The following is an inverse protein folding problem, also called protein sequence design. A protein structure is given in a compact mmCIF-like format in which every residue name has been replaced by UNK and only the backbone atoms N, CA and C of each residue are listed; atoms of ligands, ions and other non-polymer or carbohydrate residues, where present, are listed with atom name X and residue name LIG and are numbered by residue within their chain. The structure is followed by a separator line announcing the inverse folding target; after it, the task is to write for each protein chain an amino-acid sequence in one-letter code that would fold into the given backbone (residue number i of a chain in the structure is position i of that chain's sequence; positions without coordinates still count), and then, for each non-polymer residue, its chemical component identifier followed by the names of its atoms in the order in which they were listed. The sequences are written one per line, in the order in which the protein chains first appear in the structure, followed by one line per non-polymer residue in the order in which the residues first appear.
data_IF_351156330724
#
_entry.id   IF_351156330724
#
_cell.length_a   1.000
_cell.length_b   1.000
_cell.length_c   1.000
_cell.angle_alpha   90.00
_cell.angle_beta   90.00
_cell.angle_gamma   90.00
#
_symmetry.space_group_name_H-M   'P 1'
#
loop_
_entity.id
_entity.type
_entity.pdbx_description
1 polymer ?
#
# COMPACT_ATOMS: atom_id res chain seq x y z
N UNK A 1 -39.98 -52.48 2.81
CA UNK A 1 -38.50 -53.73 3.51
C UNK A 1 -37.74 -51.79 4.19
N UNK A 2 -37.67 -51.74 5.35
CA UNK A 2 -36.50 -51.29 5.74
C UNK A 2 -34.60 -51.54 5.47
N UNK A 3 -33.91 -50.99 4.82
CA UNK A 3 -32.61 -51.35 4.84
C UNK A 3 -31.98 -50.54 6.08
N UNK A 4 -31.37 -51.41 6.48
CA UNK A 4 -30.70 -50.63 8.11
C UNK A 4 -29.32 -50.83 7.44
N UNK A 5 -28.55 -50.74 6.28
CA UNK A 5 -27.42 -50.79 5.88
C UNK A 5 -27.20 -49.58 4.65
N UNK A 6 -25.90 -48.74 5.13
CA UNK A 6 -25.77 -47.89 4.07
C UNK A 6 -24.11 -48.09 3.44
N UNK A 7 -24.02 -47.83 1.86
CA UNK A 7 -23.10 -47.88 1.75
C UNK A 7 -22.24 -46.72 1.27
N UNK A 8 -21.66 -46.20 1.91
CA UNK A 8 -20.65 -45.09 2.38
C UNK A 8 -19.86 -44.59 1.08
N UNK A 9 -19.21 -45.59 0.38
CA UNK A 9 -18.81 -45.02 -0.89
C UNK A 9 -19.63 -44.67 -2.12
N UNK A 10 -20.63 -45.22 -1.95
CA UNK A 10 -21.90 -45.30 -3.07
C UNK A 10 -22.28 -44.05 -2.80
N UNK A 11 -23.08 -43.63 -1.97
CA UNK A 11 -23.51 -42.79 -1.20
C UNK A 11 -22.73 -41.40 -1.49
N UNK A 12 -21.60 -40.82 -0.72
CA UNK A 12 -20.62 -39.96 -1.99
C UNK A 12 -20.61 -39.83 -2.72
N UNK A 13 -20.19 -40.88 -3.30
CA UNK A 13 -20.10 -40.67 -5.13
C UNK A 13 -21.57 -40.44 -5.54
N UNK A 14 -22.37 -40.48 -5.50
CA UNK A 14 -23.62 -40.24 -6.59
C UNK A 14 -24.73 -39.92 -5.93
N UNK A 15 -24.96 -39.47 -4.39
CA UNK A 15 -25.57 -38.44 -3.63
C UNK A 15 -25.03 -37.24 -3.35
N UNK A 16 -23.52 -37.27 -3.40
CA UNK A 16 -22.94 -35.57 -2.66
C UNK A 16 -22.56 -35.38 -3.53
N UNK A 17 -22.16 -35.69 -4.74
CA UNK A 17 -21.25 -35.31 -6.27
C UNK A 17 -21.45 -33.59 -6.00
N UNK A 18 -22.82 -33.00 -5.94
CA UNK A 18 -22.71 -31.64 -5.97
C UNK A 18 -21.94 -30.73 -4.67
N UNK A 19 -22.32 -31.67 -3.44
CA UNK A 19 -21.74 -31.13 -2.34
C UNK A 19 -19.86 -31.13 -2.10
N UNK A 20 -19.18 -31.95 -3.14
CA UNK A 20 -17.75 -32.59 -3.01
C UNK A 20 -17.53 -31.10 -4.52
N UNK A 21 -18.14 -31.08 -5.37
CA UNK A 21 -17.80 -29.85 -6.50
C UNK A 21 -18.02 -29.09 -5.85
N UNK A 22 -18.70 -28.83 -4.56
CA UNK A 22 -18.92 -27.11 -4.08
C UNK A 22 -17.61 -27.01 -2.91
N UNK A 23 -17.11 -28.25 -2.39
CA UNK A 23 -16.30 -28.17 -1.70
C UNK A 23 -14.56 -27.80 -2.93
N UNK A 24 -14.57 -28.36 -3.91
CA UNK A 24 -13.29 -28.76 -4.63
C UNK A 24 -13.31 -26.88 -5.00
N UNK A 25 -14.57 -25.97 -5.53
CA UNK A 25 -15.20 -24.71 -5.75
C UNK A 25 -14.25 -23.84 -4.94
N UNK A 26 -14.53 -24.22 -3.46
CA UNK A 26 -14.65 -23.41 -2.32
C UNK A 26 -12.68 -23.78 -2.44
N UNK A 27 -12.17 -24.77 -2.44
CA UNK A 27 -10.78 -24.83 -2.24
C UNK A 27 -10.16 -24.25 -3.16
N UNK A 28 -10.15 -24.02 -4.53
CA UNK A 28 -9.64 -23.64 -5.31
C UNK A 28 -10.01 -22.05 -5.43
N UNK A 29 -10.95 -21.70 -4.69
CA UNK A 29 -10.86 -20.24 -4.18
C UNK A 29 -10.12 -19.68 -3.18
N UNK A 30 -9.96 -20.52 -2.20
CA UNK A 30 -8.89 -20.51 -1.48
C UNK A 30 -7.51 -20.14 -1.53
N UNK A 31 -6.64 -21.34 -2.51
CA UNK A 31 -5.86 -21.44 -3.10
C UNK A 31 -5.50 -20.19 -4.18
N UNK A 32 -6.24 -19.73 -4.62
CA UNK A 32 -6.10 -18.24 -5.50
C UNK A 32 -5.87 -16.91 -4.43
N UNK A 33 -6.96 -16.83 -3.53
CA UNK A 33 -6.89 -15.88 -2.45
C UNK A 33 -5.43 -16.04 -1.35
N UNK A 34 -4.58 -17.23 -1.17
CA UNK A 34 -3.59 -17.40 -0.81
C UNK A 34 -2.39 -17.35 -1.73
N UNK A 35 -2.54 -17.70 -3.14
CA UNK A 35 -1.18 -16.81 -4.07
C UNK A 35 -1.62 -16.08 -4.16
N UNK A 36 -2.50 -14.93 -4.00
CA UNK A 36 -2.55 -13.84 -4.07
C UNK A 36 -1.88 -12.98 -2.79
N UNK A 37 -2.01 -13.29 -2.24
CA UNK A 37 -1.74 -12.42 -0.59
C UNK A 37 0.12 -12.94 -0.61
N UNK A 38 0.44 -14.70 -1.31
CA UNK A 38 1.85 -14.70 -1.44
C UNK A 38 2.77 -13.40 -2.27
N UNK A 39 1.77 -13.54 -3.19
CA UNK A 39 2.59 -12.73 -4.43
C UNK A 39 2.62 -11.07 -4.01
N UNK A 40 1.78 -10.75 -3.18
CA UNK A 40 1.75 -9.48 -2.34
C UNK A 40 2.67 -9.34 -1.42
N UNK A 41 3.21 -10.06 -0.70
CA UNK A 41 4.17 -10.46 0.75
C UNK A 41 5.48 -10.14 -0.13
N UNK A 42 5.92 -11.28 -1.31
CA UNK A 42 6.69 -11.28 -2.10
C UNK A 42 7.23 -9.79 -2.50
N UNK A 43 6.25 -9.37 -3.33
CA UNK A 43 6.70 -7.76 -3.73
C UNK A 43 7.09 -7.11 -2.67
N UNK A 44 6.57 -6.90 -1.35
CA UNK A 44 6.77 -6.10 -0.46
C UNK A 44 7.89 -6.68 -0.02
N UNK A 45 8.21 -7.45 -0.01
CA UNK A 45 10.23 -8.20 0.22
C UNK A 45 11.24 -7.72 -0.19
N UNK A 46 10.47 -7.69 -1.81
CA UNK A 46 11.51 -6.75 -2.74
C UNK A 46 11.21 -5.40 -2.82
N UNK A 47 10.52 -4.55 -2.02
CA UNK A 47 10.54 -3.63 -2.09
C UNK A 47 11.43 -3.16 -0.89
N UNK A 48 11.25 -3.42 0.18
CA UNK A 48 12.13 -3.41 1.41
C UNK A 48 13.19 -3.71 1.12
N UNK A 49 14.11 -4.49 -0.12
CA UNK A 49 15.60 -4.76 0.07
C UNK A 49 15.54 -3.64 -1.26
N UNK A 50 15.04 -3.00 -1.96
CA UNK A 50 15.42 -1.98 -2.42
C UNK A 50 15.78 -0.83 -1.32
N UNK A 51 14.74 -0.27 -0.51
CA UNK A 51 14.51 1.21 0.53
C UNK A 51 16.26 0.41 1.22
N UNK A 52 16.26 -0.78 1.31
CA UNK A 52 17.70 -1.15 2.63
C UNK A 52 18.87 -0.82 1.90
N UNK A 53 19.27 -1.10 0.48
CA UNK A 53 20.49 -0.97 0.13
C UNK A 53 20.42 0.28 -0.37
N UNK A 54 19.76 1.14 -0.67
CA UNK A 54 20.07 2.33 -1.16
C UNK A 54 20.34 3.67 -0.22
N UNK A 55 21.08 4.17 -0.57
CA UNK A 55 21.52 5.62 0.23
C UNK A 55 20.86 6.52 0.42
N UNK A 56 20.08 6.69 1.22
CA UNK A 56 18.91 8.16 1.66
C UNK A 56 19.35 9.52 0.52
N UNK A 57 18.37 9.86 -0.45
CA UNK A 57 18.63 11.13 -0.99
C UNK A 57 18.40 11.75 -0.14
N UNK A 58 17.69 12.04 1.08
CA UNK A 58 16.98 12.57 2.11
C UNK A 58 16.71 11.88 3.01
N UNK A 59 17.31 12.61 4.24
CA UNK A 59 17.15 12.11 5.76
C UNK A 59 15.59 11.63 6.02
N UNK A 60 15.55 12.88 6.34
CA UNK A 60 13.72 13.19 6.95
C UNK A 60 12.65 13.57 5.72
N UNK A 61 11.63 12.87 5.56
CA UNK A 61 10.44 13.59 4.53
C UNK A 61 9.30 13.58 5.26
N UNK A 62 9.10 15.01 5.35
CA UNK A 62 7.48 15.28 5.73
C UNK A 62 6.20 15.31 4.18
N UNK A 63 5.17 13.79 4.89
CA UNK A 63 4.24 14.32 4.14
C UNK A 63 2.99 15.05 4.57
N UNK A 64 2.50 15.80 3.51
CA UNK A 64 1.38 16.68 3.91
C UNK A 64 0.43 15.65 2.41
N UNK A 65 -1.41 16.01 3.25
CA UNK A 65 -1.93 16.16 1.97
C UNK A 65 -2.89 17.19 1.38
N UNK A 66 -2.89 17.62 0.38
CA UNK A 66 -3.55 18.95 -0.32
C UNK A 66 -4.73 18.78 -0.72
N UNK A 67 -5.16 19.68 -1.08
CA UNK A 67 -7.32 19.29 -0.31
C UNK A 67 -7.87 18.86 -1.62
N UNK A 68 -6.86 18.44 -2.79
CA UNK A 68 -7.11 17.88 -4.45
C UNK A 68 -6.48 16.27 -4.34
N UNK A 69 -6.22 15.82 -2.74
CA UNK A 69 -5.89 14.30 -2.26
C UNK A 69 -4.49 14.50 -3.20
N UNK A 70 -3.58 15.28 -3.67
CA UNK A 70 -2.44 15.26 -3.44
C UNK A 70 -1.63 15.45 -2.64
N UNK A 71 -0.69 14.55 -2.96
CA UNK A 71 0.67 14.57 -1.49
C UNK A 71 1.86 15.32 -1.81
N UNK A 72 1.83 16.50 -1.13
CA UNK A 72 3.08 17.40 -0.56
C UNK A 72 4.60 16.58 0.07
N UNK A 73 5.80 16.34 -0.21
CA UNK A 73 6.85 15.92 0.14
C UNK A 73 7.75 17.37 0.24
N UNK A 74 8.46 17.22 1.97
CA UNK A 74 9.01 18.38 2.59
C UNK A 74 10.45 17.65 3.03
N UNK A 75 11.56 18.36 3.06
CA UNK A 75 12.75 17.72 3.27
C UNK A 75 12.43 18.07 5.07
N UNK A 76 13.76 17.63 5.41
CA UNK A 76 13.56 17.85 7.22
C UNK A 76 14.09 19.63 7.69
N UNK A 77 14.61 20.14 6.76
CA UNK A 77 14.24 21.97 6.65
C UNK A 77 13.06 22.61 6.07
N UNK A 78 12.13 21.77 5.78
CA UNK A 78 10.55 22.06 5.29
C UNK A 78 10.73 22.90 3.89
N UNK A 79 11.92 22.17 3.36
CA UNK A 79 11.11 22.39 1.66
C UNK A 79 11.43 21.93 0.77
N UNK A 80 10.60 22.07 -0.04
CA UNK A 80 9.87 21.18 -1.32
C UNK A 80 10.66 20.42 -1.48
N UNK A 81 10.91 19.02 -1.53
CA UNK A 81 11.49 18.04 -2.32
C UNK A 81 10.92 18.11 -3.64
N UNK A 82 11.46 19.21 -4.54
CA UNK A 82 11.11 19.24 -6.42
C UNK A 82 12.33 17.76 -6.72
N UNK A 83 11.47 16.68 -6.62
CA UNK A 83 12.21 15.44 -7.73
C UNK A 83 12.38 16.08 -9.02
N UNK A 84 13.29 16.53 -9.54
CA UNK A 84 12.83 16.48 -11.02
C UNK A 84 12.38 14.53 -11.52
N UNK A 85 12.80 13.54 -10.70
CA UNK A 85 11.99 11.96 -10.93
C UNK A 85 10.76 11.82 -10.45
N UNK A 86 9.83 12.96 -9.78
CA UNK A 86 8.57 13.00 -9.55
C UNK A 86 7.75 13.50 -10.81
N UNK A 87 8.61 14.69 -11.25
CA UNK A 87 8.24 14.96 -12.38
C UNK A 87 8.07 13.82 -13.84
N UNK A 88 9.42 13.67 -13.50
CA UNK A 88 9.56 12.00 -14.78
C UNK A 88 8.60 11.32 -14.51
N UNK A 89 8.25 10.82 -13.63
CA UNK A 89 7.53 9.41 -12.95
C UNK A 89 5.51 10.22 -12.86
N UNK A 90 5.61 11.11 -12.92
CA UNK A 90 4.17 12.24 -12.84
C UNK A 90 4.06 12.12 -14.67
N UNK A 91 5.65 12.58 -15.24
CA UNK A 91 5.20 12.38 -16.92
C UNK A 91 4.68 11.18 -17.07
N UNK A 92 5.13 10.20 -16.65
CA UNK A 92 4.86 8.71 -17.37
C UNK A 92 3.18 8.26 -17.46
N UNK A 93 2.51 9.02 -16.14
CA UNK A 93 1.47 8.64 -14.97
C UNK A 93 0.18 9.20 -15.61
N UNK A 94 0.86 10.85 -16.84
CA UNK A 94 -0.26 11.84 -17.06
C UNK A 94 -1.34 11.28 -18.35
N UNK A 95 -1.04 10.08 -18.39
CA UNK A 95 -2.02 9.47 -19.80
C UNK A 95 -3.05 8.84 -19.01
N UNK A 96 -2.82 8.32 -17.76
CA UNK A 96 -3.91 7.72 -16.85
C UNK A 96 -4.53 7.80 -15.56
N UNK A 97 -5.22 7.92 -15.09
CA UNK A 97 -6.15 8.57 -13.98
C UNK A 97 -5.48 8.29 -13.13
N UNK A 98 -4.33 9.24 -12.43
CA UNK A 98 -3.55 9.48 -11.70
C UNK A 98 -3.65 8.95 -10.11
N UNK A 99 -3.21 7.62 -9.84
CA UNK A 99 -3.31 7.42 -8.60
C UNK A 99 -2.41 7.97 -7.60
N UNK A 100 -3.04 8.69 -6.90
CA UNK A 100 -1.84 9.62 -5.88
C UNK A 100 -1.08 9.02 -4.35
N UNK A 101 -1.72 7.47 -4.15
CA UNK A 101 -1.06 6.74 -3.17
C UNK A 101 0.06 6.16 -3.80
N UNK A 102 -0.20 5.77 -5.26
CA UNK A 102 0.65 5.26 -5.85
C UNK A 102 1.64 5.89 -6.06
N UNK A 103 1.66 7.31 -6.44
CA UNK A 103 2.58 8.20 -6.50
C UNK A 103 3.54 8.37 -5.51
N UNK A 104 2.94 8.36 -4.13
CA UNK A 104 3.51 8.97 -2.98
C UNK A 104 4.40 7.70 -2.93
N UNK A 105 3.71 5.97 -2.67
CA UNK A 105 4.80 5.35 -2.34
C UNK A 105 6.37 5.35 -3.37
N UNK A 106 5.90 5.80 -4.40
CA UNK A 106 6.92 5.60 -5.69
C UNK A 106 7.77 6.37 -5.23
N UNK A 107 7.37 7.67 -4.58
CA UNK A 107 8.22 8.90 -4.19
C UNK A 107 9.10 8.32 -3.20
N UNK A 108 8.73 7.77 -1.80
CA UNK A 108 8.93 7.34 -0.86
C UNK A 108 10.34 5.99 -1.08
N UNK A 109 9.84 5.24 -1.80
CA UNK A 109 11.02 4.37 -2.44
C UNK A 109 12.03 4.73 -2.82
N UNK A 110 11.85 5.89 -4.09
CA UNK A 110 13.31 6.76 -5.19
C UNK A 110 13.94 7.29 -4.08
N UNK A 111 13.25 7.77 -2.97
CA UNK A 111 13.91 9.09 -1.67
C UNK A 111 14.44 7.97 -0.84
N UNK A 112 14.34 6.68 -0.69
CA UNK A 112 14.26 5.65 0.41
C UNK A 112 15.10 6.66 1.89
N UNK A 113 13.74 7.48 2.51
CA UNK A 113 14.37 8.27 3.73
C UNK A 113 14.65 7.49 4.67
N UNK A 114 15.49 7.91 5.52
CA UNK A 114 15.96 7.55 6.82
C UNK A 114 14.72 7.94 7.91
N UNK A 115 13.74 8.62 7.52
CA UNK A 115 12.49 8.86 8.43
C UNK A 115 11.30 9.82 7.66
N UNK A 116 10.45 9.37 7.86
CA UNK A 116 8.85 9.76 7.47
C UNK A 116 8.30 9.87 8.48
N UNK A 117 7.73 11.43 8.05
CA UNK A 117 6.83 12.10 8.97
C UNK A 117 5.16 12.66 8.59
N UNK A 118 4.48 11.62 9.21
CA UNK A 118 2.96 12.07 8.45
C UNK A 118 2.30 12.97 9.46
N UNK A 119 1.66 14.11 8.61
CA UNK A 119 1.06 15.80 9.24
C UNK A 119 0.17 15.36 9.04
N UNK A 120 -1.01 15.84 9.89
CA UNK A 120 -2.53 16.40 9.96
C UNK A 120 -3.10 14.84 9.48
N UNK A 121 -2.55 13.90 9.73
CA UNK A 121 -3.79 12.59 9.28
C UNK A 121 -3.48 12.67 7.99
N UNK A 122 -2.07 12.76 7.38
CA UNK A 122 -2.24 12.98 5.63
C UNK A 122 -2.28 12.07 5.26
N UNK A 123 -2.15 10.66 5.71
CA UNK A 123 -2.61 9.23 5.05
C UNK A 123 -3.37 8.40 6.10
N UNK A 124 -4.45 8.10 6.29
CA UNK A 124 -5.89 7.75 7.23
C UNK A 124 -5.26 6.48 7.72
N UNK A 125 -5.29 6.35 9.00
CA UNK A 125 -4.71 5.18 10.00
C UNK A 125 -5.39 3.91 9.29
N UNK A 126 -5.12 2.79 9.33
CA UNK A 126 -5.91 1.52 8.86
C UNK A 126 -6.17 1.65 7.17
N UNK A 127 -5.98 2.26 6.46
CA UNK A 127 -5.81 2.49 4.98
C UNK A 127 -4.63 1.88 4.76
N UNK A 128 -5.05 0.79 3.34
CA UNK A 128 -4.24 -0.09 2.75
C UNK A 128 -2.88 0.52 2.29
N UNK A 129 -2.92 1.73 1.61
CA UNK A 129 -1.52 2.54 1.50
C UNK A 129 -0.63 3.22 3.24
N UNK A 130 -1.47 3.02 4.08
CA UNK A 130 -0.75 2.83 5.39
C UNK A 130 0.26 1.89 5.86
N UNK A 131 -0.72 0.80 5.60
CA UNK A 131 -0.45 -0.31 5.91
C UNK A 131 0.47 -1.09 5.14
N UNK A 132 0.89 -0.43 3.85
CA UNK A 132 1.97 -0.69 2.72
C UNK A 132 3.00 0.27 2.86
N UNK A 133 3.08 1.21 3.21
CA UNK A 133 3.99 2.17 3.53
C UNK A 133 4.86 1.45 5.07
N UNK A 134 3.77 1.06 5.89
CA UNK A 134 4.39 0.25 7.30
C UNK A 134 5.41 -0.94 6.85
N UNK A 135 4.54 -1.30 6.21
CA UNK A 135 5.25 -3.15 5.51
C UNK A 135 6.44 -2.69 4.92
N UNK A 136 6.51 -1.86 3.76
CA UNK A 136 7.60 -1.44 3.03
C UNK A 136 8.94 -0.78 4.04
N UNK A 137 8.65 0.31 4.57
CA UNK A 137 9.99 1.54 5.31
C UNK A 137 9.78 0.88 6.98
N UNK A 138 8.78 0.28 7.76
CA UNK A 138 9.47 -0.51 8.89
C UNK A 138 9.31 0.52 10.14
N UNK A 139 10.33 1.25 10.56
CA UNK A 139 10.67 1.79 11.54
C UNK A 139 10.80 3.28 11.41
N UNK A 140 10.90 3.67 10.12
CA UNK A 140 11.23 4.96 9.49
C UNK A 140 9.59 5.62 9.88
N UNK A 141 8.83 5.62 10.44
CA UNK A 141 7.97 6.44 10.54
C UNK A 141 7.38 6.74 11.62
N UNK A 142 7.05 8.08 11.53
CA UNK A 142 6.75 8.65 12.53
C UNK A 142 5.68 9.76 12.03
N UNK A 143 4.37 10.33 13.28
CA UNK A 143 3.06 10.60 13.53
C UNK A 143 3.39 12.07 14.16
N UNK A 144 3.36 13.42 13.52
CA UNK A 144 3.16 15.03 14.10
C UNK A 144 2.08 14.90 14.54
N UNK A 145 2.37 15.61 15.91
CA UNK A 145 1.21 15.84 16.70
C UNK A 145 0.61 17.23 16.91
N UNK A 146 1.47 18.10 15.88
CA UNK A 146 1.26 19.78 15.42
C UNK A 146 2.63 20.41 15.47
N UNK A 147 3.58 20.72 14.62
CA UNK A 147 3.92 21.12 14.34
C UNK A 147 4.24 22.57 13.65
N UNK A 148 5.17 23.67 12.62
CA UNK A 148 4.79 24.84 12.17
C UNK A 148 4.44 24.13 11.06
N UNK A 149 4.64 23.52 10.12
CA UNK A 149 4.30 22.46 9.06
C UNK A 149 3.15 22.10 8.84
N UNK A 150 2.11 22.01 10.48
CA UNK A 150 0.99 21.44 10.12
C UNK A 150 -0.22 22.73 10.04
N UNK A 151 0.58 23.96 10.44
CA UNK A 151 -0.09 24.97 10.76
C UNK A 151 0.23 26.59 9.11
N UNK A 152 0.80 25.95 8.48
CA UNK A 152 1.09 26.97 7.52
C UNK A 152 -0.15 26.64 6.22
N UNK A 153 -0.75 27.50 6.63
CA UNK A 153 -2.02 28.11 5.43
C UNK A 153 -1.62 27.80 3.84
N UNK A 154 -2.86 27.25 3.79
CA UNK A 154 -2.51 26.82 1.54
C UNK A 154 -1.64 28.30 1.31
N UNK A 155 -0.74 27.80 0.22
CA UNK A 155 -0.50 29.13 -0.55
C UNK A 155 -1.96 29.42 -1.52
N UNK A 156 -2.19 30.65 -0.68
CA UNK A 156 -3.50 31.34 -1.22
C UNK A 156 -3.02 31.41 -3.04
N UNK A 157 -3.49 31.07 -4.38
CA UNK A 157 -2.96 31.47 -5.13
C UNK A 157 -3.59 32.88 -5.69
N UNK A 158 -2.26 33.27 -6.28
CA UNK A 158 -2.26 34.63 -6.87
C UNK A 158 -3.12 34.66 -8.37
N UNK A 159 -4.11 35.76 -7.80
CA UNK A 159 -4.91 36.57 -8.96
C UNK A 159 -4.13 36.87 -10.18
#
# INVERSE_FOLDING_TARGET
ETNSSLIIPGFVRFRMKDYVSELEDTIDRAVEEYLMEREYNEFIKLLRYFVEIQEPKVDTVNVLKNPDNSYRLLDGQGITINNELIDDLAGEVLENNINYDDLLISSLITIAPTRIVFHNGAVTEGSEIMDTIKKVFHNKIAYCRGCELCYVKKPVEKE
#
